data_IF_199809507179
#
_entry.id   IF_199809507179
#
_cell.length_a   1.000
_cell.length_b   1.000
_cell.length_c   1.000
_cell.angle_alpha   90.00
_cell.angle_beta   90.00
_cell.angle_gamma   90.00
#
_symmetry.space_group_name_H-M   'P 1'
#
loop_
_entity.id
_entity.type
_entity.pdbx_description
1 polymer ?
#
# COMPACT_ATOMS: atom_id res chain seq x y z
N UNK A 1 -23.17 1.87 10.33
CA UNK A 1 -22.52 0.87 9.12
C UNK A 1 -23.57 -0.36 8.50
N UNK A 2 -24.46 -0.93 9.45
CA UNK A 2 -25.80 -1.25 9.10
C UNK A 2 -26.43 -0.97 7.86
N UNK A 3 -26.22 0.03 7.42
CA UNK A 3 -27.26 0.87 5.72
C UNK A 3 -26.46 0.96 4.82
N UNK A 4 -24.56 0.86 5.23
CA UNK A 4 -24.02 1.38 3.81
C UNK A 4 -24.52 0.41 2.55
N UNK A 5 -24.75 -1.16 2.81
CA UNK A 5 -25.57 -1.43 1.47
C UNK A 5 -26.85 -1.18 1.17
N UNK A 6 -27.26 -0.44 1.58
CA UNK A 6 -28.65 0.14 1.55
C UNK A 6 -28.97 0.90 0.34
N UNK A 7 -27.66 1.54 0.54
CA UNK A 7 -27.39 2.51 -1.14
C UNK A 7 -26.83 2.27 -1.59
N UNK A 8 -26.79 3.43 -2.88
CA UNK A 8 -25.47 2.97 -4.01
C UNK A 8 -24.42 3.31 -3.57
N UNK A 9 -23.46 2.46 -3.74
CA UNK A 9 -21.76 2.97 -3.79
C UNK A 9 -21.66 4.57 -4.22
N UNK A 10 -20.87 4.70 -3.37
CA UNK A 10 -20.29 6.22 -3.34
C UNK A 10 -19.02 5.83 -2.38
N UNK A 11 -17.91 6.70 -3.14
CA UNK A 11 -16.39 6.76 -2.34
C UNK A 11 -16.78 7.41 -1.69
N UNK A 12 -16.77 8.51 -1.35
CA UNK A 12 -16.42 9.80 -0.52
C UNK A 12 -17.31 10.00 1.09
N UNK A 13 -19.04 9.00 0.84
CA UNK A 13 -19.79 8.83 2.16
C UNK A 13 -19.74 7.54 2.59
N UNK A 14 -18.81 6.71 1.62
CA UNK A 14 -18.71 5.45 2.14
C UNK A 14 -17.37 5.17 2.98
N UNK A 15 -16.25 6.39 2.77
CA UNK A 15 -15.17 6.09 3.44
C UNK A 15 -15.68 7.02 4.28
N UNK A 16 -16.46 8.15 4.62
CA UNK A 16 -16.77 9.05 5.62
C UNK A 16 -16.97 7.91 6.62
N UNK A 17 -18.46 7.16 6.25
CA UNK A 17 -18.84 6.40 7.30
C UNK A 17 -17.64 5.34 7.83
N UNK A 18 -17.02 4.94 6.96
CA UNK A 18 -16.20 3.91 7.68
C UNK A 18 -14.85 4.55 8.55
N UNK A 19 -14.71 5.85 8.60
CA UNK A 19 -13.71 6.65 8.94
C UNK A 19 -14.37 6.89 10.32
N UNK A 20 -15.83 7.23 10.80
CA UNK A 20 -16.33 8.18 11.59
C UNK A 20 -16.76 6.02 12.39
N UNK A 21 -16.76 5.30 11.79
CA UNK A 21 -17.51 4.05 12.51
C UNK A 21 -15.98 3.82 13.61
N UNK A 22 -14.90 3.48 12.57
CA UNK A 22 -13.64 3.44 12.69
C UNK A 22 -13.09 4.34 14.39
N UNK A 23 -12.97 5.47 14.26
CA UNK A 23 -13.20 6.61 15.10
C UNK A 23 -14.11 6.32 16.17
N UNK A 24 -15.31 6.07 16.12
CA UNK A 24 -16.34 5.40 17.36
C UNK A 24 -15.71 4.57 17.95
N UNK A 25 -15.16 3.30 17.29
CA UNK A 25 -15.22 2.25 17.93
C UNK A 25 -13.19 1.93 18.81
N UNK A 26 -12.78 2.67 17.99
CA UNK A 26 -11.53 3.24 18.72
C UNK A 26 -11.97 3.65 20.51
N UNK A 27 -12.58 4.88 20.31
CA UNK A 27 -12.61 5.49 21.59
C UNK A 27 -13.67 4.44 22.88
N UNK A 28 -14.36 4.12 21.86
CA UNK A 28 -15.19 2.53 22.67
C UNK A 28 -14.70 1.69 23.55
N UNK A 29 -13.21 1.30 22.52
CA UNK A 29 -12.48 0.37 23.34
C UNK A 29 -11.62 1.26 24.64
N UNK A 30 -11.04 2.56 24.09
CA UNK A 30 -10.49 2.79 25.30
C UNK A 30 -11.22 3.29 26.36
N UNK A 31 -12.46 3.62 26.37
CA UNK A 31 -13.90 3.73 27.11
C UNK A 31 -14.60 2.17 28.15
N UNK A 32 -14.00 1.51 27.60
CA UNK A 32 -14.26 -0.24 27.89
C UNK A 32 -14.13 -0.88 29.24
N UNK A 33 -14.96 -0.83 30.19
CA UNK A 33 -14.06 -1.70 31.43
C UNK A 33 -13.41 -3.22 31.30
N UNK A 34 -13.53 -3.72 30.09
CA UNK A 34 -12.81 -4.99 29.86
C UNK A 34 -11.74 -4.83 29.26
N UNK A 35 -11.35 -3.41 28.50
CA UNK A 35 -9.83 -3.15 28.27
C UNK A 35 -8.97 -2.21 28.50
N UNK A 36 -9.81 -2.23 30.35
CA UNK A 36 -9.53 -1.08 31.79
C UNK A 36 -7.74 -2.10 31.53
N UNK A 37 -6.36 -1.15 31.67
CA UNK A 37 -4.98 -1.45 31.82
C UNK A 37 -4.68 -2.11 30.44
N UNK A 38 -5.10 -1.78 28.86
CA UNK A 38 -4.47 -2.08 27.94
C UNK A 38 -3.68 -1.04 27.27
N UNK A 39 -2.48 -1.96 26.98
CA UNK A 39 -1.25 -0.88 26.20
C UNK A 39 -2.20 0.05 25.12
N UNK A 40 -1.35 1.41 24.56
CA UNK A 40 -1.38 2.12 23.59
C UNK A 40 -1.32 0.73 22.42
N UNK A 41 -1.03 0.34 22.44
CA UNK A 41 0.06 -0.51 21.19
C UNK A 41 -1.44 -1.27 20.79
N UNK A 42 -1.60 -2.24 22.33
CA UNK A 42 -3.00 -3.24 22.17
C UNK A 42 -4.22 -2.61 21.52
N UNK A 43 -4.42 -1.42 22.08
CA UNK A 43 -5.55 -0.98 21.37
C UNK A 43 -5.37 -0.46 20.01
N UNK A 44 -4.17 0.11 19.70
CA UNK A 44 -3.86 0.26 17.92
C UNK A 44 -3.78 -1.13 17.27
N UNK A 45 -3.60 -2.07 17.98
CA UNK A 45 -3.69 -3.42 17.18
C UNK A 45 -5.04 -3.48 17.00
N UNK A 46 -6.05 -3.87 18.16
CA UNK A 46 -7.36 -3.77 18.18
C UNK A 46 -8.07 -3.01 17.18
N UNK A 47 -7.46 -1.76 16.80
CA UNK A 47 -8.47 -0.94 15.66
C UNK A 47 -7.93 -1.40 14.26
N UNK A 48 -6.81 -1.91 14.23
CA UNK A 48 -6.17 -2.63 13.08
C UNK A 48 -6.86 -3.79 12.65
N UNK A 49 -6.82 -4.70 13.46
CA UNK A 49 -7.67 -5.97 13.26
C UNK A 49 -9.27 -5.61 12.88
N UNK A 50 -9.85 -4.76 13.35
CA UNK A 50 -11.38 -4.17 13.04
C UNK A 50 -11.36 -3.17 11.71
N UNK A 51 -10.53 -2.96 11.56
CA UNK A 51 -10.23 -1.90 10.53
C UNK A 51 -10.13 -3.40 9.64
N UNK A 52 -9.41 -4.06 9.56
CA UNK A 52 -8.85 -5.45 8.24
C UNK A 52 -10.54 -6.09 8.27
N UNK A 53 -10.84 -6.50 9.32
CA UNK A 53 -12.20 -7.18 9.77
C UNK A 53 -13.17 -6.80 8.14
N UNK A 54 -13.59 -5.75 8.85
CA UNK A 54 -14.45 -4.55 8.27
C UNK A 54 -13.88 -4.29 6.84
N UNK A 55 -13.10 -4.04 6.15
CA UNK A 55 -12.77 -3.74 5.08
C UNK A 55 -12.62 -5.06 4.25
N UNK A 56 -12.25 -6.50 4.54
CA UNK A 56 -12.48 -7.47 4.03
C UNK A 56 -13.99 -7.36 3.47
N UNK A 57 -14.67 -7.38 4.89
CA UNK A 57 -16.27 -7.53 4.15
C UNK A 57 -16.97 -6.17 3.35
N UNK A 58 -16.37 -5.05 3.30
CA UNK A 58 -16.81 -4.26 2.40
C UNK A 58 -16.07 -4.39 1.50
N UNK A 59 -15.28 -5.09 0.89
CA UNK A 59 -14.55 -4.90 -0.21
C UNK A 59 -15.23 -4.80 -1.46
N UNK A 60 -15.99 -5.73 -2.12
CA UNK A 60 -16.76 -6.13 -3.04
C UNK A 60 -17.41 -4.23 -3.03
N UNK A 61 -17.96 -3.49 -2.08
CA UNK A 61 -18.46 -2.06 -2.35
C UNK A 61 -17.20 -1.36 -2.10
N UNK A 62 -16.63 -1.06 -1.81
CA UNK A 62 -15.55 0.10 -1.94
C UNK A 62 -14.26 -0.05 -2.67
N UNK A 63 -14.27 -1.64 -3.18
CA UNK A 63 -12.88 -1.14 -3.76
C UNK A 63 -13.31 -1.16 -5.43
N UNK A 64 -12.95 -0.55 -6.60
CA UNK A 64 -13.19 -0.90 -7.78
C UNK A 64 -14.72 -0.08 -8.36
N UNK A 65 -15.40 -0.02 -7.66
CA UNK A 65 -16.70 0.19 -7.92
C UNK A 65 -17.06 1.14 -8.64
N UNK A 66 -16.14 2.52 -8.56
CA UNK A 66 -16.06 3.82 -9.89
C UNK A 66 -15.92 3.44 -10.52
N UNK A 67 -16.47 3.66 -12.18
CA UNK A 67 -16.25 3.87 -13.43
C UNK A 67 -15.26 4.32 -13.64
N UNK A 68 -15.20 5.67 -13.10
CA UNK A 68 -13.80 6.46 -13.70
C UNK A 68 -12.39 5.71 -12.92
N UNK A 69 -12.41 5.65 -11.78
CA UNK A 69 -11.13 4.43 -10.86
C UNK A 69 -11.26 3.23 -12.22
N UNK A 70 -12.01 2.93 -12.89
CA UNK A 70 -11.37 1.81 -13.08
C UNK A 70 -10.99 1.96 -14.69
N UNK A 71 -11.38 3.19 -15.34
CA UNK A 71 -11.11 3.60 -16.63
C UNK A 71 -9.62 4.57 -16.35
N UNK A 72 -9.12 5.24 -15.15
CA UNK A 72 -7.90 5.58 -15.13
C UNK A 72 -6.50 4.35 -14.89
N UNK A 73 -7.44 3.15 -14.24
CA UNK A 73 -6.68 2.10 -13.76
C UNK A 73 -6.65 1.73 -14.91
N UNK A 74 -7.20 1.23 -16.08
CA UNK A 74 -7.14 0.81 -17.39
C UNK A 74 -6.21 1.61 -18.43
N UNK A 75 -6.12 2.83 -18.79
CA UNK A 75 -5.39 3.77 -18.94
C UNK A 75 -3.97 4.09 -18.28
N UNK A 76 -3.76 3.42 -16.87
CA UNK A 76 -2.23 3.85 -16.50
C UNK A 76 -1.51 2.21 -16.79
N UNK A 77 -2.58 1.23 -16.79
CA UNK A 77 -1.94 -0.24 -17.05
C UNK A 77 -1.64 -0.21 -18.89
N UNK A 78 -2.15 0.50 -19.56
CA UNK A 78 -1.94 0.44 -20.87
C UNK A 78 -0.73 1.25 -21.22
N UNK A 79 -0.47 2.57 -20.28
CA UNK A 79 0.75 3.46 -20.70
C UNK A 79 2.04 2.65 -20.17
N UNK A 80 1.88 1.97 -18.80
CA UNK A 80 2.90 1.20 -18.29
C UNK A 80 3.31 0.15 -18.85
N UNK A 81 2.54 -0.47 -20.00
CA UNK A 81 2.50 -1.81 -20.65
C UNK A 81 3.33 -0.82 -21.85
N UNK A 82 3.24 0.19 -22.82
CA UNK A 82 3.97 0.66 -23.87
C UNK A 82 5.41 1.00 -23.18
N UNK A 83 5.76 1.49 -22.02
CA UNK A 83 6.49 1.81 -21.46
C UNK A 83 7.88 1.25 -21.48
N UNK A 84 7.48 0.06 -20.94
CA UNK A 84 8.09 -0.81 -20.16
C UNK A 84 8.91 -1.33 -21.39
N UNK A 85 9.06 -1.42 -22.79
CA UNK A 85 9.71 -2.35 -23.42
C UNK A 85 10.74 -0.90 -23.83
N UNK A 86 10.64 0.31 -23.81
CA UNK A 86 11.92 0.85 -24.12
C UNK A 86 12.68 2.22 -22.38
N UNK A 87 11.54 2.36 -21.46
CA UNK A 87 12.23 3.04 -20.24
C UNK A 87 13.45 2.48 -19.94
N UNK A 88 14.35 3.67 -19.87
CA UNK A 88 15.52 2.98 -19.15
C UNK A 88 16.19 4.20 -17.70
N UNK A 89 16.57 3.49 -16.98
CA UNK A 89 17.04 4.43 -16.11
C UNK A 89 17.36 5.75 -15.95
N UNK A 90 18.35 5.85 -17.25
CA UNK A 90 19.06 7.11 -17.99
C UNK A 90 17.72 8.09 -18.73
N UNK A 91 16.69 7.51 -18.19
CA UNK A 91 15.49 8.49 -19.27
C UNK A 91 14.72 9.00 -17.78
N UNK A 92 14.94 9.00 -16.25
CA UNK A 92 14.37 8.70 -15.35
C UNK A 92 15.52 10.03 -14.33
N UNK A 93 17.00 10.57 -15.15
CA UNK A 93 17.79 10.82 -14.53
C UNK A 93 18.27 10.06 -13.32
N UNK A 94 17.98 8.67 -13.17
CA UNK A 94 18.43 8.12 -12.22
C UNK A 94 19.77 7.55 -12.15
N UNK A 95 20.91 7.91 -10.74
CA UNK A 95 22.44 8.43 -10.95
C UNK A 95 23.06 7.08 -12.02
N UNK A 96 23.64 6.86 -12.45
CA UNK A 96 24.57 5.77 -12.93
C UNK A 96 24.82 5.05 -12.15
N UNK A 97 25.54 5.35 -10.80
CA UNK A 97 25.56 4.65 -9.89
C UNK A 97 24.65 3.59 -9.47
N UNK A 98 23.35 3.78 -9.68
CA UNK A 98 22.07 2.65 -9.15
C UNK A 98 21.58 2.21 -10.78
N UNK A 99 22.27 2.72 -12.03
CA UNK A 99 21.82 1.60 -13.08
C UNK A 99 23.04 0.73 -13.29
N UNK A 100 23.73 0.03 -12.48
CA UNK A 100 24.34 -1.23 -12.69
C UNK A 100 23.28 -2.39 -12.83
N UNK A 101 23.95 -2.82 -13.37
CA UNK A 101 22.86 -3.92 -14.21
C UNK A 101 21.12 -4.09 -13.69
N UNK A 102 20.71 -3.60 -13.71
CA UNK A 102 19.24 -3.75 -13.16
C UNK A 102 18.70 -4.77 -13.85
N UNK A 103 19.13 -5.15 -14.82
CA UNK A 103 18.11 -5.73 -15.79
C UNK A 103 18.77 -7.68 -15.98
N UNK A 104 19.70 -8.06 -15.01
CA UNK A 104 20.50 -9.38 -15.15
C UNK A 104 20.04 -10.11 -13.85
N UNK A 105 19.42 -9.52 -12.48
CA UNK A 105 18.85 -10.25 -11.58
C UNK A 105 17.80 -10.59 -11.29
N UNK A 106 17.13 -11.73 -11.72
CA UNK A 106 15.40 -12.25 -11.33
C UNK A 106 15.86 -12.18 -9.94
N UNK A 107 16.90 -12.07 -9.00
CA UNK A 107 16.73 -11.82 -7.43
C UNK A 107 17.01 -11.18 -6.62
N UNK A 108 17.81 -9.98 -8.00
CA UNK A 108 17.99 -8.74 -7.43
C UNK A 108 16.91 -7.74 -6.21
N UNK A 109 17.59 -6.76 -5.47
CA UNK A 109 17.01 -5.68 -4.78
C UNK A 109 15.67 -5.34 -5.32
N UNK A 110 15.86 -4.93 -6.88
CA UNK A 110 15.03 -4.09 -7.22
C UNK A 110 14.11 -5.26 -7.77
N UNK A 111 14.05 -5.87 -8.00
CA UNK A 111 12.86 -7.52 -8.38
C UNK A 111 12.49 -7.83 -6.98
N UNK A 112 12.87 -7.61 -6.11
CA UNK A 112 12.10 -7.77 -4.53
C UNK A 112 10.95 -6.73 -4.15
N UNK A 113 11.93 -5.53 -4.65
CA UNK A 113 10.96 -4.42 -4.35
C UNK A 113 9.63 -4.39 -5.80
N UNK A 114 9.96 -4.59 -6.84
CA UNK A 114 8.94 -5.05 -7.45
C UNK A 114 7.78 -6.13 -6.97
N UNK A 115 8.14 -6.71 -6.67
CA UNK A 115 7.58 -8.28 -5.91
C UNK A 115 6.69 -7.74 -4.90
N UNK A 116 7.00 -6.95 -3.69
CA UNK A 116 6.18 -6.40 -2.63
C UNK A 116 5.25 -5.36 -2.92
N UNK A 117 5.46 -4.50 -4.35
CA UNK A 117 4.86 -3.67 -4.71
C UNK A 117 3.40 -4.33 -5.40
N UNK A 118 3.21 -5.07 -6.20
CA UNK A 118 2.74 -6.49 -6.67
C UNK A 118 1.75 -6.99 -5.87
N UNK A 119 2.27 -7.23 -4.91
CA UNK A 119 1.47 -8.00 -3.42
C UNK A 119 0.44 -7.17 -2.69
N UNK A 120 0.95 -6.09 -3.33
CA UNK A 120 -0.58 -4.84 -2.45
C UNK A 120 -1.97 -5.48 -3.23
N UNK A 121 -1.99 -6.10 -4.06
CA UNK A 121 -3.37 -6.68 -4.94
C UNK A 121 -3.47 -8.09 -4.06
N UNK A 122 -2.79 -8.31 -3.20
CA UNK A 122 -3.63 -9.87 -2.89
C UNK A 122 -4.09 -9.31 -1.36
N UNK A 123 -3.97 -8.15 -1.14
CA UNK A 123 -4.54 -7.59 0.36
C UNK A 123 -5.84 -6.83 0.12
N UNK A 124 -6.63 -7.11 0.96
CA UNK A 124 -7.96 -6.06 0.96
C UNK A 124 -8.19 -5.16 2.14
N UNK A 125 -7.50 -4.94 3.27
CA UNK A 125 -7.42 -3.86 4.22
C UNK A 125 -6.60 -2.80 3.65
N UNK A 126 -6.86 -1.68 3.92
CA UNK A 126 -6.12 -0.30 3.81
C UNK A 126 -4.59 -0.71 4.01
N UNK A 127 -4.65 -0.69 5.32
CA UNK A 127 -3.36 -1.31 6.14
C UNK A 127 -2.08 -2.23 5.47
N UNK A 128 -3.04 -3.29 5.12
CA UNK A 128 -1.78 -4.50 4.79
C UNK A 128 -1.31 -3.68 3.15
N UNK A 129 -2.02 -2.96 2.25
CA UNK A 129 -2.07 -2.72 1.08
C UNK A 129 -0.73 -1.52 1.26
N UNK A 130 -0.75 -0.44 2.35
CA UNK A 130 0.10 0.05 2.73
C UNK A 130 1.28 -0.28 3.27
N UNK A 131 1.42 -1.43 3.99
CA UNK A 131 2.67 -2.14 4.41
C UNK A 131 3.60 -2.52 3.26
N UNK A 132 2.78 -3.33 2.28
CA UNK A 132 3.40 -3.65 1.13
C UNK A 132 4.35 -2.60 0.21
N UNK A 133 3.44 -1.26 0.20
CA UNK A 133 4.19 0.03 -0.40
C UNK A 133 5.51 0.39 0.33
N UNK A 134 5.42 0.47 1.45
CA UNK A 134 6.42 0.33 2.68
C UNK A 134 7.50 -0.59 2.24
N UNK A 135 6.94 -1.23 2.41
CA UNK A 135 8.27 -2.80 2.11
C UNK A 135 8.87 -2.60 0.69
N UNK A 136 8.38 -2.12 -0.45
CA UNK A 136 9.25 -1.80 -1.71
C UNK A 136 9.49 -0.41 -1.27
N UNK A 137 9.46 0.55 -0.47
CA UNK A 137 10.05 1.61 -0.28
C UNK A 137 11.17 1.26 0.26
N UNK A 138 11.32 0.83 1.34
CA UNK A 138 12.46 -0.21 2.29
C UNK A 138 12.96 -0.52 1.50
N UNK A 139 12.97 -1.51 1.04
CA UNK A 139 14.05 -2.19 -0.15
C UNK A 139 14.88 -0.97 -1.05
N UNK A 140 14.62 -0.17 -1.80
CA UNK A 140 14.57 0.41 -2.42
C UNK A 140 15.32 1.29 -1.81
N UNK A 141 14.85 2.18 -1.00
CA UNK A 141 16.00 2.82 0.36
C UNK A 141 17.09 2.31 0.68
N UNK A 142 17.28 1.43 0.82
CA UNK A 142 18.70 0.12 0.92
C UNK A 142 19.34 0.06 0.01
N UNK A 143 18.76 -0.38 -1.11
CA UNK A 143 19.65 -0.54 -2.31
C UNK A 143 20.54 0.74 -2.50
N UNK A 144 19.47 1.93 -2.44
CA UNK A 144 20.23 3.17 -2.93
C UNK A 144 21.00 3.25 -2.15
N UNK A 145 21.20 3.17 -0.54
CA UNK A 145 22.39 3.34 0.46
C UNK A 145 23.57 2.56 0.03
N UNK A 146 22.98 0.80 0.05
CA UNK A 146 24.31 0.56 -0.40
C UNK A 146 25.54 0.85 -1.91
N UNK A 147 24.65 1.30 -2.71
CA UNK A 147 25.26 1.40 -3.67
C UNK A 147 25.93 3.01 -3.71
N UNK A 148 25.47 3.85 -2.86
CA UNK A 148 26.03 4.79 -2.33
C UNK A 148 27.22 4.61 -1.70
N UNK A 149 27.12 3.91 -0.35
CA UNK A 149 28.00 3.24 0.54
C UNK A 149 29.39 2.62 -0.51
N UNK A 150 29.03 1.80 -1.41
CA UNK A 150 30.28 1.02 -2.31
C UNK A 150 31.20 2.11 -2.85
N UNK A 151 30.77 3.25 -3.01
CA UNK A 151 31.04 4.26 -4.18
C UNK A 151 32.34 4.93 -3.55
N UNK A 152 32.59 4.96 -1.94
CA UNK A 152 33.23 5.39 -1.21
C UNK A 152 34.37 4.87 -0.70
N UNK A 153 34.76 3.21 -1.44
CA UNK A 153 35.71 2.47 -1.08
C UNK A 153 36.38 1.90 -2.49
N UNK A 154 37.05 2.37 -3.14
CA UNK A 154 37.40 2.42 -4.51
C UNK A 154 38.71 3.23 -4.32
N UNK A 155 40.43 2.68 -3.60
CA UNK A 155 41.11 3.06 -3.82
C UNK A 155 41.73 4.03 -5.31
#
# INVERSE_FOLDING_TARGET
MKNIRKRAPDSDADSREVQEFLTSMEQSFARHPLWAGSSRAELDNAVEGLEKYLMTKLYDRTFGQDLLDRERDDLLSRRLAALAGFVSPAHLEASRQLAGPMAADEDGQLAAAQKELRRMSLYKSPRDKLVQVLNCCKILNNMIASKRAGAGTMP
#
